data_IF_399306927041
#
_entry.id   IF_399306927041
#
_cell.length_a   1.000
_cell.length_b   1.000
_cell.length_c   1.000
_cell.angle_alpha   90.00
_cell.angle_beta   90.00
_cell.angle_gamma   90.00
#
_symmetry.space_group_name_H-M   'P 1'
#
loop_
_entity.id
_entity.type
_entity.pdbx_description
1 polymer ?
#
# COMPACT_ATOMS: atom_id res chain seq x y z
N UNK A 1 -22.66 61.55 -21.51
CA UNK A 1 -21.74 61.59 -21.17
C UNK A 1 -21.98 60.61 -19.54
N UNK A 2 -21.32 59.64 -19.81
CA UNK A 2 -21.05 58.63 -18.29
C UNK A 2 -20.60 57.12 -18.37
N UNK A 3 -19.43 56.94 -18.79
CA UNK A 3 -18.96 55.48 -19.27
C UNK A 3 -19.24 54.68 -18.67
N UNK A 4 -20.11 53.48 -18.51
CA UNK A 4 -20.13 52.14 -17.72
C UNK A 4 -19.04 51.30 -17.54
N UNK A 5 -17.48 50.81 -16.85
CA UNK A 5 -16.72 50.19 -17.25
C UNK A 5 -17.40 48.52 -16.90
N UNK A 6 -17.41 48.43 -17.82
CA UNK A 6 -16.95 46.19 -17.77
C UNK A 6 -16.81 45.96 -16.86
N UNK A 7 -17.06 45.24 -15.97
CA UNK A 7 -16.06 44.49 -15.21
C UNK A 7 -15.54 43.36 -15.82
N UNK A 8 -14.67 42.73 -16.30
CA UNK A 8 -14.05 41.41 -16.94
C UNK A 8 -14.11 40.44 -16.01
N UNK A 9 -14.87 39.29 -16.17
CA UNK A 9 -15.05 38.09 -15.13
C UNK A 9 -13.74 37.57 -15.09
N UNK A 10 -13.18 37.23 -13.33
CA UNK A 10 -12.03 36.83 -13.14
C UNK A 10 -12.06 35.40 -13.63
N UNK A 11 -11.06 34.55 -14.81
CA UNK A 11 -11.05 33.57 -14.94
C UNK A 11 -10.14 32.92 -13.46
N UNK A 12 -11.41 31.99 -13.41
CA UNK A 12 -10.85 31.05 -11.99
C UNK A 12 -9.60 30.48 -12.88
N UNK A 13 -8.58 29.99 -12.83
CA UNK A 13 -7.61 29.25 -13.21
C UNK A 13 -7.84 27.74 -12.47
N UNK A 14 -8.44 27.17 -13.38
CA UNK A 14 -8.42 25.54 -12.72
C UNK A 14 -6.88 24.92 -11.72
N UNK A 15 -7.15 24.61 -10.27
CA UNK A 15 -6.49 24.47 -9.60
C UNK A 15 -6.43 22.70 -9.66
N UNK A 16 -5.41 22.37 -10.47
CA UNK A 16 -5.28 21.15 -10.92
C UNK A 16 -4.65 20.42 -9.56
N UNK A 17 -6.10 19.43 -8.87
CA UNK A 17 -5.94 18.66 -7.96
C UNK A 17 -5.64 17.39 -8.83
N UNK A 18 -4.35 17.31 -8.46
CA UNK A 18 -3.42 16.45 -8.56
C UNK A 18 -4.53 15.16 -7.74
N UNK A 19 -4.33 13.80 -7.55
CA UNK A 19 -4.69 13.20 -6.72
C UNK A 19 -3.97 13.56 -5.58
N UNK A 20 -4.54 13.64 -4.40
CA UNK A 20 -3.97 14.39 -3.31
C UNK A 20 -3.20 12.90 -2.48
N UNK A 21 -1.92 12.26 -3.62
CA UNK A 21 -1.34 11.75 -2.42
C UNK A 21 -0.85 12.26 -1.54
N UNK A 22 -1.65 12.25 0.19
CA UNK A 22 -1.05 12.79 1.36
C UNK A 22 -0.21 12.46 1.07
N UNK A 23 1.15 13.40 0.81
CA UNK A 23 2.45 13.67 1.75
C UNK A 23 2.22 13.78 2.92
N UNK A 24 1.99 12.37 3.80
CA UNK A 24 2.49 12.67 5.31
C UNK A 24 3.44 13.91 5.12
N UNK A 25 3.59 14.98 5.08
CA UNK A 25 4.73 15.93 5.58
C UNK A 25 5.01 15.40 6.77
N UNK A 26 6.01 14.83 6.98
CA UNK A 26 6.87 14.65 7.81
C UNK A 26 6.68 15.94 8.68
N UNK A 27 6.33 16.07 9.94
CA UNK A 27 6.00 16.83 10.74
C UNK A 27 7.66 17.32 11.82
N UNK A 28 8.01 18.16 11.73
CA UNK A 28 9.30 18.50 11.67
C UNK A 28 9.38 18.31 13.47
N UNK A 29 10.43 17.15 13.31
CA UNK A 29 10.72 16.73 15.19
C UNK A 29 10.68 18.13 16.14
N UNK A 30 10.23 18.24 16.71
CA UNK A 30 10.74 19.79 17.09
C UNK A 30 11.70 19.10 19.10
N UNK A 31 12.96 19.65 18.63
CA UNK A 31 13.87 19.16 20.00
C UNK A 31 13.82 20.41 20.62
N UNK A 32 13.24 20.18 22.30
CA UNK A 32 13.17 21.34 23.11
C UNK A 32 13.84 20.74 24.08
N UNK A 33 15.09 22.09 24.82
CA UNK A 33 15.59 21.96 25.82
C UNK A 33 14.84 22.92 27.18
N UNK A 34 14.04 21.82 27.76
CA UNK A 34 13.86 22.59 29.45
C UNK A 34 14.95 22.23 30.18
N UNK A 35 15.44 23.44 30.52
CA UNK A 35 16.49 23.96 31.39
C UNK A 35 16.13 24.58 33.32
N UNK A 36 16.22 23.25 33.86
CA UNK A 36 16.42 23.72 35.19
C UNK A 36 17.36 23.88 35.94
N UNK A 37 18.33 24.76 35.53
CA UNK A 37 19.33 25.53 36.87
C UNK A 37 20.25 26.62 35.75
N UNK A 38 20.04 28.00 36.21
CA UNK A 38 20.90 28.61 36.23
C UNK A 38 21.90 28.50 36.75
N UNK A 39 23.26 28.40 36.14
CA UNK A 39 24.85 28.93 36.65
C UNK A 39 25.86 27.49 36.17
N UNK A 40 26.19 27.84 34.83
CA UNK A 40 27.63 28.12 34.89
C UNK A 40 28.29 27.81 33.87
N UNK A 41 29.01 29.67 33.31
CA UNK A 41 29.46 29.52 32.16
C UNK A 41 30.72 28.44 32.28
N UNK A 42 31.12 27.84 31.09
CA UNK A 42 32.25 27.32 30.63
C UNK A 42 32.84 25.92 30.96
N UNK A 43 32.10 25.47 31.39
CA UNK A 43 32.83 23.64 32.47
C UNK A 43 32.09 22.82 31.59
N UNK A 44 32.71 21.91 31.27
CA UNK A 44 32.77 20.77 30.30
C UNK A 44 32.50 19.99 31.76
N UNK A 45 31.25 18.75 32.44
CA UNK A 45 30.94 18.18 33.12
C UNK A 45 31.03 16.63 32.54
N UNK A 46 31.36 15.72 33.47
CA UNK A 46 31.51 14.22 33.44
C UNK A 46 29.98 13.69 33.28
N UNK A 47 30.10 13.28 31.79
CA UNK A 47 28.83 12.25 31.65
C UNK A 47 28.57 10.98 32.44
N UNK A 48 27.81 11.22 33.31
CA UNK A 48 27.50 10.05 34.57
C UNK A 48 26.51 9.20 34.09
N UNK A 49 25.09 9.74 33.02
CA UNK A 49 24.33 8.96 33.31
C UNK A 49 23.77 9.23 31.67
N UNK A 50 22.87 8.16 30.56
CA UNK A 50 22.21 8.77 29.83
C UNK A 50 20.91 7.55 29.97
N UNK A 51 19.97 8.65 30.17
CA UNK A 51 18.11 7.94 30.83
C UNK A 51 17.46 8.12 28.96
N UNK A 52 16.14 7.61 28.89
CA UNK A 52 15.78 8.10 27.79
C UNK A 52 14.12 7.47 28.14
N UNK A 53 13.45 8.00 27.92
CA UNK A 53 11.63 8.08 28.92
C UNK A 53 10.96 8.41 27.39
N UNK A 54 9.31 7.48 27.64
CA UNK A 54 8.25 8.06 26.88
C UNK A 54 8.53 6.93 25.48
N UNK A 55 9.34 6.66 25.15
CA UNK A 55 9.20 5.04 24.00
C UNK A 55 7.56 4.00 24.89
N UNK A 56 6.94 3.67 24.20
CA UNK A 56 6.37 2.47 24.41
C UNK A 56 7.32 1.33 23.25
N UNK A 57 8.18 1.61 22.08
CA UNK A 57 8.48 0.51 21.52
C UNK A 57 9.88 -0.06 22.02
N UNK A 58 10.77 0.79 22.17
CA UNK A 58 12.04 0.47 22.94
C UNK A 58 12.56 0.89 23.98
N UNK A 59 13.12 -0.18 24.73
CA UNK A 59 14.17 0.44 26.03
C UNK A 59 15.09 1.45 25.94
N UNK A 60 15.05 2.12 27.43
CA UNK A 60 15.89 3.13 27.41
C UNK A 60 17.32 3.05 27.09
N UNK A 61 17.88 1.31 27.43
CA UNK A 61 19.14 0.95 27.35
C UNK A 61 19.42 0.45 25.52
N UNK A 62 18.30 0.66 24.60
CA UNK A 62 18.36 0.27 23.32
C UNK A 62 18.36 1.45 22.67
N UNK A 63 17.80 2.72 23.46
CA UNK A 63 17.43 3.97 22.44
C UNK A 63 19.26 5.34 22.80
N UNK A 64 19.68 4.54 23.82
CA UNK A 64 20.22 5.88 24.74
C UNK A 64 21.64 5.43 24.35
N UNK A 65 22.50 4.87 22.98
CA UNK A 65 23.85 4.40 22.39
C UNK A 65 23.36 5.48 21.52
N UNK A 66 22.22 5.58 20.62
CA UNK A 66 21.82 6.24 19.58
C UNK A 66 22.01 7.86 20.04
N UNK A 67 22.12 8.26 21.36
CA UNK A 67 22.19 9.61 21.60
C UNK A 67 24.00 9.76 21.01
N UNK A 68 24.65 8.73 21.01
CA UNK A 68 26.17 9.10 20.81
C UNK A 68 26.83 9.70 21.75
N UNK A 69 26.63 9.50 22.54
CA UNK A 69 27.18 10.22 24.30
C UNK A 69 27.62 9.01 24.88
N UNK A 70 29.38 8.92 25.28
CA UNK A 70 29.94 8.35 26.30
C UNK A 70 30.05 8.63 27.50
N UNK A 71 29.85 7.86 28.27
CA UNK A 71 29.37 7.96 30.21
C UNK A 71 31.18 7.90 30.37
N UNK A 72 31.21 9.01 31.12
CA UNK A 72 33.08 9.55 31.80
C UNK A 72 33.30 10.45 30.47
N UNK A 73 32.67 10.73 29.57
CA UNK A 73 33.58 11.57 29.08
C UNK A 73 33.21 12.82 29.48
N UNK A 74 33.99 14.41 29.10
CA UNK A 74 33.08 15.62 29.61
C UNK A 74 32.37 15.55 28.45
N UNK A 75 30.97 16.65 29.02
CA UNK A 75 30.02 17.14 27.72
C UNK A 75 29.63 18.56 27.96
N UNK A 76 29.03 18.85 27.25
CA UNK A 76 28.68 20.55 27.40
C UNK A 76 27.21 20.19 26.60
N UNK A 77 26.38 21.71 26.98
CA UNK A 77 25.22 21.64 26.63
C UNK A 77 24.83 21.79 25.02
N UNK A 78 26.02 21.98 24.74
CA UNK A 78 25.68 21.67 22.60
C UNK A 78 25.93 20.06 22.45
N UNK A 79 26.85 19.46 23.30
CA UNK A 79 26.67 17.60 23.19
C UNK A 79 25.21 17.12 23.58
N UNK A 80 24.75 17.47 24.77
CA UNK A 80 23.80 17.04 25.15
C UNK A 80 22.67 17.18 23.55
N UNK A 81 22.30 18.37 23.62
CA UNK A 81 21.64 18.95 22.22
C UNK A 81 21.92 18.39 20.83
N UNK A 82 23.00 18.14 20.44
CA UNK A 82 23.90 17.18 19.71
C UNK A 82 22.95 15.67 19.48
N UNK A 83 23.15 15.36 20.53
CA UNK A 83 22.73 13.94 21.12
C UNK A 83 21.05 13.88 20.93
N UNK A 84 20.31 15.02 21.08
CA UNK A 84 18.85 14.81 21.02
C UNK A 84 18.99 15.13 19.59
N UNK A 85 19.31 16.40 18.61
CA UNK A 85 19.26 15.97 17.12
C UNK A 85 19.90 14.80 16.67
N UNK A 86 20.41 13.97 17.24
CA UNK A 86 21.04 12.46 16.48
C UNK A 86 19.48 11.85 16.98
N UNK A 87 19.39 11.59 18.12
CA UNK A 87 17.62 10.99 18.15
C UNK A 87 16.28 11.56 17.46
N UNK A 88 16.60 12.65 17.01
CA UNK A 88 15.50 13.34 16.76
C UNK A 88 15.62 12.95 14.84
N UNK A 89 17.07 13.08 14.41
CA UNK A 89 17.00 12.38 12.81
C UNK A 89 16.38 10.65 12.41
N UNK A 90 16.65 10.07 13.80
CA UNK A 90 16.47 8.78 13.47
C UNK A 90 15.35 8.81 12.67
N UNK A 91 13.95 9.68 12.49
CA UNK A 91 12.56 9.63 12.27
C UNK A 91 11.62 8.80 13.00
N UNK A 92 12.26 8.17 14.25
CA UNK A 92 11.35 7.17 14.85
C UNK A 92 10.67 7.45 16.20
N UNK A 93 11.05 9.02 16.45
CA UNK A 93 10.71 9.93 17.33
C UNK A 93 9.43 11.21 16.89
N UNK A 94 8.32 11.12 17.48
CA UNK A 94 7.81 12.52 16.70
C UNK A 94 7.89 13.66 17.46
N UNK A 95 8.49 13.57 18.81
CA UNK A 95 9.54 14.78 19.51
C UNK A 95 10.58 13.68 20.16
N UNK A 96 11.52 15.00 20.53
CA UNK A 96 12.50 14.79 21.41
C UNK A 96 12.95 16.26 22.41
N UNK A 97 12.49 15.90 23.58
CA UNK A 97 13.26 16.61 24.73
C UNK A 97 13.94 16.66 25.64
N UNK A 98 14.82 17.15 25.89
CA UNK A 98 15.83 17.19 27.03
C UNK A 98 15.39 17.62 28.38
N UNK A 99 16.08 17.40 29.30
CA UNK A 99 16.74 17.23 30.87
C UNK A 99 17.86 16.93 31.06
N UNK A 100 18.43 18.24 31.64
CA UNK A 100 19.74 17.34 32.68
C UNK A 100 20.18 17.54 34.26
N UNK A 101 20.54 16.67 35.26
CA UNK A 101 20.69 17.56 36.60
C UNK A 101 22.37 17.17 36.71
N UNK A 102 22.43 17.61 38.08
CA UNK A 102 24.06 16.76 38.43
C UNK A 102 23.38 15.63 39.22
N UNK A 103 24.86 14.78 39.40
CA UNK A 103 24.16 13.24 40.05
C UNK A 103 25.62 13.01 40.66
N UNK A 104 26.10 11.82 41.56
CA UNK A 104 26.93 11.37 42.22
C UNK A 104 28.14 10.98 41.25
N UNK A 105 27.94 10.63 39.97
CA UNK A 105 28.83 10.31 39.01
C UNK A 105 29.06 10.83 37.83
N UNK A 106 28.55 12.55 38.03
CA UNK A 106 28.63 13.57 36.82
C UNK A 106 27.05 14.03 36.48
N UNK A 107 27.27 14.56 35.29
CA UNK A 107 25.96 15.11 34.39
C UNK A 107 24.86 13.70 34.15
N UNK A 108 23.10 13.85 34.63
CA UNK A 108 22.49 13.11 33.88
C UNK A 108 21.86 13.61 33.49
N UNK A 109 21.73 13.28 31.86
CA UNK A 109 20.95 13.54 30.91
C UNK A 109 19.48 12.56 30.93
N UNK A 110 18.36 13.30 30.56
CA UNK A 110 17.14 12.53 30.34
C UNK A 110 16.60 13.06 29.07
N UNK A 111 16.66 12.14 28.09
CA UNK A 111 15.91 12.51 26.77
C UNK A 111 14.43 11.56 27.09
N UNK A 112 13.66 12.73 27.02
CA UNK A 112 12.28 12.59 27.06
C UNK A 112 11.79 12.27 25.70
N UNK A 113 11.07 11.07 24.62
CA UNK A 113 10.51 11.25 23.26
C UNK A 113 9.52 10.78 23.52
N UNK A 114 8.53 10.79 22.40
CA UNK A 114 7.18 10.18 21.83
C UNK A 114 7.48 9.58 20.51
N UNK A 115 6.97 8.44 20.60
CA UNK A 115 7.07 7.66 19.33
C UNK A 115 6.56 8.06 18.33
N UNK A 116 6.91 8.28 16.50
CA UNK A 116 6.23 8.77 15.60
C UNK A 116 5.99 7.33 15.18
N UNK A 117 5.39 7.78 13.68
CA UNK A 117 4.52 7.26 13.12
C UNK A 117 5.49 6.14 12.30
N UNK A 118 5.60 4.92 12.08
CA UNK A 118 5.97 4.31 10.76
C UNK A 118 5.21 2.90 10.16
N UNK A 119 6.00 2.13 9.45
CA UNK A 119 5.15 1.77 8.80
C UNK A 119 6.12 0.08 8.62
N UNK A 120 5.11 -0.90 8.34
CA UNK A 120 5.97 -2.75 8.36
C UNK A 120 6.96 -2.32 7.37
N UNK A 121 8.22 -3.48 7.67
CA UNK A 121 9.12 -3.49 6.64
C UNK A 121 8.76 -4.58 6.45
N UNK A 122 9.60 -5.15 4.79
CA UNK A 122 9.23 -6.17 3.75
C UNK A 122 11.12 -6.36 3.37
N UNK A 123 11.95 -7.60 3.75
CA UNK A 123 12.84 -8.34 2.86
C UNK A 123 12.82 -8.52 1.44
N UNK A 124 12.81 -8.05 0.31
CA UNK A 124 12.70 -8.52 -0.63
C UNK A 124 13.30 -9.66 -1.11
N UNK A 125 14.21 -10.21 -1.11
CA UNK A 125 15.39 -10.33 -2.02
C UNK A 125 16.24 -11.40 -1.36
N UNK A 126 16.32 -11.69 0.45
CA UNK A 126 16.86 -11.81 0.88
C UNK A 126 16.43 -13.50 1.14
N UNK A 127 17.44 -14.34 0.60
CA UNK A 127 17.21 -15.80 0.62
C UNK A 127 18.47 -16.35 1.61
N UNK A 128 19.13 -15.27 1.98
CA UNK A 128 20.69 -16.17 2.86
C UNK A 128 20.11 -16.23 4.36
N UNK A 129 19.15 -15.99 4.83
CA UNK A 129 18.35 -15.56 6.55
C UNK A 129 16.80 -15.58 5.89
N UNK A 130 16.27 -15.91 7.15
CA UNK A 130 14.94 -15.80 7.38
C UNK A 130 14.33 -14.20 7.52
N UNK A 131 13.26 -13.76 7.71
CA UNK A 131 12.89 -12.25 8.64
C UNK A 131 12.97 -12.57 10.06
N UNK A 132 12.95 -13.29 10.31
CA UNK A 132 12.98 -13.69 11.61
C UNK A 132 14.63 -13.57 12.29
N UNK A 133 15.51 -14.58 11.54
CA UNK A 133 17.04 -14.10 11.77
C UNK A 133 17.56 -12.64 11.17
N UNK A 134 16.70 -11.85 10.03
CA UNK A 134 17.26 -10.94 10.26
C UNK A 134 16.85 -10.08 10.87
N UNK A 135 15.62 -9.91 11.79
CA UNK A 135 15.08 -9.21 12.74
C UNK A 135 16.32 -9.15 14.20
N UNK A 136 16.26 -10.49 14.62
CA UNK A 136 16.97 -10.97 15.37
C UNK A 136 18.45 -10.40 15.62
N UNK A 137 19.03 -10.35 14.50
CA UNK A 137 20.45 -9.82 14.30
C UNK A 137 20.59 -8.42 14.07
N UNK A 138 19.41 -7.68 13.62
CA UNK A 138 19.51 -6.19 13.82
C UNK A 138 19.47 -6.04 15.47
N UNK A 139 18.88 -6.34 16.38
CA UNK A 139 18.19 -6.55 17.51
C UNK A 139 20.02 -6.54 18.24
N UNK A 140 20.67 -8.01 17.59
CA UNK A 140 21.77 -7.98 18.16
C UNK A 140 23.01 -7.19 18.21
N UNK A 141 22.39 -6.35 16.74
CA UNK A 141 23.75 -5.55 16.87
C UNK A 141 23.27 -4.28 16.55
N UNK A 142 22.03 -3.68 17.73
CA UNK A 142 22.08 -2.94 18.66
C UNK A 142 21.40 -1.33 17.58
N UNK A 143 20.97 -2.27 16.44
CA UNK A 143 19.55 -1.59 15.54
C UNK A 143 18.34 -1.24 16.09
N UNK A 144 17.83 -0.29 16.20
CA UNK A 144 16.41 0.33 16.72
C UNK A 144 15.81 -0.50 15.69
N UNK A 145 14.71 -1.79 16.06
CA UNK A 145 14.19 -2.38 15.12
C UNK A 145 13.26 -3.31 15.92
N UNK A 146 11.79 -3.34 15.37
CA UNK A 146 10.83 -4.08 15.97
C UNK A 146 9.45 -4.43 14.96
N UNK A 147 10.62 -4.62 13.38
CA UNK A 147 9.36 -5.28 12.05
C UNK A 147 8.84 -3.91 11.68
N UNK A 148 9.39 -2.58 12.07
CA UNK A 148 8.64 -1.28 11.80
C UNK A 148 9.97 -0.41 11.41
N UNK A 149 9.76 0.33 10.07
CA UNK A 149 10.33 2.23 10.32
C UNK A 149 9.67 3.07 9.99
N UNK A 150 10.05 4.12 10.33
CA UNK A 150 9.78 5.38 10.03
C UNK A 150 9.81 5.68 8.36
N UNK A 151 9.16 6.22 7.70
CA UNK A 151 9.29 6.49 6.13
C UNK A 151 10.43 7.87 5.50
N UNK A 152 10.94 7.89 6.51
CA UNK A 152 11.78 9.01 6.46
C UNK A 152 13.02 8.63 7.66
N UNK A 153 14.02 9.33 7.46
CA UNK A 153 15.44 9.18 8.55
C UNK A 153 16.65 7.78 8.76
N UNK A 154 17.35 8.54 9.53
CA UNK A 154 18.14 7.78 9.66
C UNK A 154 18.14 6.06 10.12
N UNK A 155 17.15 6.01 10.74
CA UNK A 155 16.84 4.86 10.78
C UNK A 155 16.75 3.64 9.87
N UNK A 156 16.34 4.03 8.76
CA UNK A 156 16.31 3.29 7.42
C UNK A 156 17.34 2.79 7.17
N UNK A 157 19.02 3.94 7.44
CA UNK A 157 20.35 3.32 6.78
C UNK A 157 21.29 2.33 7.80
N UNK A 158 20.47 3.37 9.01
CA UNK A 158 21.08 2.12 10.47
C UNK A 158 20.39 0.75 9.96
N UNK A 159 19.17 0.26 9.66
CA UNK A 159 18.95 -1.11 9.18
C UNK A 159 19.44 -1.36 7.89
N UNK A 160 19.79 -0.28 7.29
CA UNK A 160 20.37 -0.88 6.21
C UNK A 160 21.95 -2.03 5.91
N UNK A 161 23.15 -0.57 6.96
CA UNK A 161 24.22 -1.03 7.21
C UNK A 161 23.85 -2.15 8.61
N UNK A 162 22.87 -2.57 9.33
CA UNK A 162 22.90 -3.59 10.21
C UNK A 162 22.49 -5.11 9.21
N UNK A 163 21.66 -4.54 8.10
CA UNK A 163 21.49 -6.06 7.29
C UNK A 163 22.78 -6.16 6.47
N UNK A 164 23.70 -5.25 6.11
CA UNK A 164 24.65 -5.56 5.43
C UNK A 164 26.12 -6.04 6.34
N UNK A 165 25.79 -5.77 7.51
CA UNK A 165 26.78 -6.53 8.33
C UNK A 165 26.41 -8.12 8.56
N UNK A 166 25.12 -8.42 8.30
CA UNK A 166 24.43 -9.42 8.12
C UNK A 166 24.89 -10.78 6.90
N UNK A 167 24.60 -10.01 6.13
CA UNK A 167 25.29 -10.34 4.49
C UNK A 167 26.69 -10.57 4.68
N UNK A 168 27.30 -9.83 5.07
CA UNK A 168 28.75 -9.92 5.81
C UNK A 168 29.77 -11.01 6.25
N UNK A 169 28.66 -11.25 7.29
CA UNK A 169 29.20 -12.53 8.08
C UNK A 169 28.82 -13.61 7.50
N UNK A 170 28.07 -13.73 6.15
CA UNK A 170 28.09 -14.48 5.19
C UNK A 170 28.91 -14.92 4.10
N UNK A 171 29.81 -13.90 3.98
CA UNK A 171 30.49 -13.53 2.55
C UNK A 171 29.74 -12.91 1.69
N UNK A 172 28.95 -12.59 2.04
CA UNK A 172 27.93 -11.80 0.63
C UNK A 172 27.78 -10.14 1.05
N UNK A 173 29.40 -9.81 0.63
CA UNK A 173 29.42 -8.12 0.46
C UNK A 173 28.60 -7.59 -0.56
N UNK A 174 27.49 -7.21 -0.70
CA UNK A 174 26.41 -6.32 -1.10
C UNK A 174 26.35 -5.23 -0.40
N UNK A 175 25.63 -4.23 -1.01
CA UNK A 175 25.11 -3.15 -0.88
C UNK A 175 23.65 -3.42 -0.49
N UNK A 176 22.68 -2.96 0.42
CA UNK A 176 20.94 -3.17 0.66
C UNK A 176 20.75 -1.60 0.45
N UNK A 177 19.63 -1.63 -0.50
CA UNK A 177 18.63 -0.46 -0.50
C UNK A 177 17.56 -0.96 0.56
N UNK A 178 16.79 0.66 0.52
CA UNK A 178 15.43 0.82 1.19
C UNK A 178 14.55 1.69 0.23
N UNK A 179 13.75 1.57 0.28
CA UNK A 179 12.28 2.26 -0.21
C UNK A 179 11.06 2.37 -0.11
N UNK A 180 10.55 3.07 -0.49
CA UNK A 180 8.83 2.90 0.10
C UNK A 180 8.04 2.63 -0.82
N UNK A 181 7.44 1.38 -0.67
CA UNK A 181 6.70 0.80 -1.49
C UNK A 181 4.97 0.44 -1.15
N UNK A 182 4.36 -0.34 -1.56
CA UNK A 182 3.22 -1.14 -1.15
C UNK A 182 2.98 -2.52 -1.26
N UNK A 183 3.09 -2.67 -0.17
CA UNK A 183 3.25 -4.47 0.01
C UNK A 183 2.52 -5.12 -0.57
N UNK A 184 2.76 -6.25 -1.69
CA UNK A 184 2.32 -7.10 -2.92
C UNK A 184 1.25 -7.70 -2.50
N UNK A 185 1.29 -7.67 -0.87
CA UNK A 185 0.34 -9.16 -0.19
C UNK A 185 -0.72 -8.20 0.66
N UNK A 186 -0.77 -6.69 1.17
CA UNK A 186 -1.60 -6.30 1.77
C UNK A 186 -2.06 -4.89 1.36
N UNK A 187 -1.34 -4.45 0.23
CA UNK A 187 -1.72 -2.66 -0.60
C UNK A 187 -1.40 -2.27 0.12
N UNK A 188 -0.68 -2.23 1.60
CA UNK A 188 -0.46 -0.98 3.26
C UNK A 188 0.66 -0.57 2.45
N UNK A 189 1.15 0.34 3.12
CA UNK A 189 2.65 1.05 2.53
C UNK A 189 3.62 0.38 3.57
N UNK A 190 4.76 0.19 3.03
CA UNK A 190 5.80 -0.55 3.87
C UNK A 190 7.17 0.37 3.20
N UNK A 191 8.22 0.00 3.91
CA UNK A 191 9.82 0.03 3.76
C UNK A 191 10.41 -1.51 2.74
N UNK A 192 10.56 -1.29 1.86
CA UNK A 192 10.96 -2.88 1.31
C UNK A 192 12.32 -2.69 1.62
N UNK A 193 13.16 -3.31 1.76
CA UNK A 193 14.37 -3.50 2.34
C UNK A 193 15.02 -4.35 0.62
N UNK A 194 16.09 -4.45 -0.02
CA UNK A 194 16.83 -5.17 -1.42
C UNK A 194 18.02 -5.67 -0.98
N UNK A 195 18.62 -6.50 -1.48
CA UNK A 195 20.21 -6.71 -1.33
C UNK A 195 20.59 -6.13 -3.12
N UNK A 196 21.38 -5.41 -3.21
CA UNK A 196 21.69 -4.74 -4.55
C UNK A 196 22.79 -5.09 -5.36
N UNK A 197 22.72 -5.72 -6.91
CA UNK A 197 23.67 -7.02 -7.26
C UNK A 197 23.49 -7.83 -6.89
N UNK A 198 22.62 -8.29 -5.97
CA UNK A 198 22.35 -9.99 -6.36
C UNK A 198 21.49 -10.41 -7.52
N UNK A 199 21.66 -10.24 -8.67
CA UNK A 199 20.51 -10.76 -9.97
C UNK A 199 20.71 -12.26 -9.89
N UNK A 200 19.69 -12.49 -8.51
CA UNK A 200 19.42 -14.26 -8.02
C UNK A 200 18.28 -14.49 -9.17
N UNK A 201 18.90 -14.84 -10.51
CA UNK A 201 17.89 -15.64 -11.61
C UNK A 201 17.17 -16.37 -11.35
N UNK A 202 15.68 -16.45 -11.35
CA UNK A 202 14.59 -17.79 -11.00
C UNK A 202 15.04 -18.64 -11.87
N UNK A 203 15.31 -20.13 -11.47
CA UNK A 203 15.82 -21.50 -12.43
C UNK A 203 14.17 -21.94 -12.85
N UNK A 204 13.42 -22.10 -11.30
CA UNK A 204 12.36 -22.84 -11.69
C UNK A 204 11.56 -22.62 -10.34
N UNK A 205 10.49 -22.70 -10.40
CA UNK A 205 9.61 -22.67 -9.29
C UNK A 205 9.14 -24.07 -9.06
N UNK A 206 8.83 -24.09 -7.43
CA UNK A 206 8.42 -25.15 -7.13
C UNK A 206 7.21 -25.09 -6.06
N UNK A 207 6.12 -25.64 -6.68
CA UNK A 207 4.53 -25.44 -5.71
C UNK A 207 4.52 -26.75 -4.45
N UNK A 208 4.17 -26.44 -3.67
CA UNK A 208 4.27 -27.32 -2.47
C UNK A 208 2.24 -27.70 -2.94
N UNK A 209 1.46 -27.95 -4.00
CA UNK A 209 0.16 -28.76 -4.12
C UNK A 209 0.79 -29.03 -5.67
N UNK A 210 -0.12 -30.02 -5.25
CA UNK A 210 -0.21 -30.83 -7.27
C UNK A 210 -1.28 -30.25 -8.09
N UNK A 211 -1.85 -29.25 -8.36
CA UNK A 211 -3.11 -28.57 -8.45
C UNK A 211 -2.18 -27.51 -9.54
N UNK A 212 -1.38 -26.91 -8.63
CA UNK A 212 -0.11 -25.97 -9.63
C UNK A 212 0.81 -26.31 -10.28
N UNK A 213 1.53 -27.44 -9.85
CA UNK A 213 2.13 -28.48 -10.76
C UNK A 213 1.46 -28.55 -11.80
N UNK A 214 0.59 -29.02 -11.75
CA UNK A 214 0.07 -29.84 -13.47
C UNK A 214 -0.60 -28.76 -14.29
N UNK A 215 -1.23 -28.04 -13.59
CA UNK A 215 -1.89 -26.57 -14.13
C UNK A 215 -1.37 -26.12 -15.62
N UNK A 216 -1.59 -26.10 -16.54
CA UNK A 216 -1.16 -26.01 -17.81
C UNK A 216 -1.14 -24.44 -18.32
N UNK A 217 -2.10 -23.53 -17.22
CA UNK A 217 -1.78 -22.03 -17.46
C UNK A 217 -1.17 -21.61 -16.40
N UNK A 218 -0.84 -22.13 -15.85
CA UNK A 218 0.18 -21.64 -14.44
C UNK A 218 1.84 -22.05 -15.13
N UNK A 219 1.48 -23.45 -16.14
CA UNK A 219 2.75 -23.71 -16.03
C UNK A 219 3.02 -22.39 -17.35
N UNK A 220 2.41 -22.41 -18.75
CA UNK A 220 2.22 -21.58 -19.40
C UNK A 220 3.14 -19.76 -18.80
N UNK A 221 2.46 -19.55 -17.54
CA UNK A 221 2.83 -18.10 -17.07
C UNK A 221 4.07 -18.04 -16.36
N UNK A 222 4.82 -19.75 -15.75
CA UNK A 222 6.45 -19.38 -15.45
C UNK A 222 7.12 -18.74 -16.21
N UNK A 223 6.73 -19.14 -17.54
CA UNK A 223 7.93 -17.78 -18.37
C UNK A 223 8.03 -16.75 -18.29
N UNK A 224 7.27 -15.57 -17.65
CA UNK A 224 6.91 -14.19 -16.75
C UNK A 224 7.95 -14.48 -15.63
N UNK A 225 8.51 -15.78 -15.15
CA UNK A 225 9.03 -15.65 -13.79
C UNK A 225 10.77 -15.90 -14.23
N UNK A 226 10.48 -17.14 -14.70
CA UNK A 226 11.73 -17.96 -15.30
C UNK A 226 12.70 -17.13 -15.61
N UNK A 227 13.98 -17.09 -15.44
CA UNK A 227 14.85 -16.12 -15.92
C UNK A 227 15.17 -15.06 -15.42
N UNK A 228 14.09 -14.42 -14.23
CA UNK A 228 14.11 -13.01 -14.02
C UNK A 228 13.96 -13.08 -12.92
N UNK A 229 15.13 -12.04 -11.97
CA UNK A 229 15.41 -11.51 -10.85
C UNK A 229 14.49 -12.38 -9.94
N UNK A 230 14.92 -13.28 -8.80
CA UNK A 230 13.83 -13.37 -7.60
C UNK A 230 14.07 -11.82 -6.97
N UNK A 231 12.22 -11.77 -6.46
CA UNK A 231 11.81 -10.90 -6.09
C UNK A 231 10.40 -11.83 -4.93
N UNK A 232 10.46 -11.52 -3.93
CA UNK A 232 9.39 -11.79 -3.01
C UNK A 232 8.17 -11.20 -3.44
N UNK A 233 8.00 -9.87 -3.50
CA UNK A 233 6.94 -9.14 -4.27
C UNK A 233 6.34 -9.21 -5.72
N UNK A 234 7.04 -9.89 -6.58
CA UNK A 234 6.63 -10.12 -8.07
C UNK A 234 6.30 -11.75 -7.86
N UNK A 235 6.86 -12.31 -6.78
CA UNK A 235 6.14 -13.98 -6.42
C UNK A 235 4.73 -13.44 -6.12
N UNK A 236 4.32 -13.02 -4.80
CA UNK A 236 3.13 -12.75 -4.55
C UNK A 236 2.00 -12.32 -5.61
N UNK A 237 2.88 -11.18 -6.41
CA UNK A 237 1.47 -10.75 -7.60
C UNK A 237 1.63 -11.92 -8.63
N UNK A 238 2.22 -12.84 -8.96
CA UNK A 238 2.37 -14.35 -9.64
C UNK A 238 1.11 -14.90 -8.54
N UNK A 239 1.56 -15.10 -8.08
CA UNK A 239 0.78 -15.93 -6.85
C UNK A 239 -0.99 -15.41 -7.01
N UNK A 240 -0.85 -13.80 -6.74
CA UNK A 240 -2.10 -13.48 -6.62
C UNK A 240 -2.85 -13.61 -7.87
N UNK A 241 -2.00 -13.26 -9.01
CA UNK A 241 -2.84 -13.27 -10.51
C UNK A 241 -3.28 -14.23 -10.98
N UNK A 242 -1.70 -15.32 -11.18
CA UNK A 242 -1.97 -16.53 -11.78
C UNK A 242 -2.41 -17.68 -10.97
N UNK A 243 -1.95 -17.64 -10.11
CA UNK A 243 -2.19 -19.08 -9.29
C UNK A 243 -3.52 -19.31 -8.96
N UNK A 244 -3.53 -18.04 -7.57
CA UNK A 244 -5.34 -17.80 -6.83
C UNK A 244 -6.00 -18.04 -7.86
N UNK A 245 -6.43 -17.18 -9.23
CA UNK A 245 -7.42 -17.78 -9.83
C UNK A 245 -7.88 -19.16 -10.46
N UNK A 246 -6.79 -20.23 -10.35
CA UNK A 246 -6.89 -21.46 -10.59
C UNK A 246 -7.68 -22.47 -9.37
N UNK A 247 -6.98 -22.38 -8.20
CA UNK A 247 -7.63 -22.56 -6.82
C UNK A 247 -9.12 -22.32 -6.72
N UNK A 248 -9.68 -20.95 -7.40
CA UNK A 248 -10.65 -20.16 -6.89
C UNK A 248 -11.70 -20.91 -7.86
N UNK A 249 -11.47 -21.38 -9.48
CA UNK A 249 -11.94 -21.71 -10.43
C UNK A 249 -12.57 -23.32 -9.56
N UNK A 250 -11.48 -23.73 -8.66
CA UNK A 250 -11.87 -24.93 -8.48
C UNK A 250 -12.60 -25.23 -7.08
N UNK A 251 -13.36 -24.01 -6.38
CA UNK A 251 -13.90 -24.00 -5.71
C UNK A 251 -13.36 -23.88 -4.33
N UNK A 252 -11.63 -23.82 -4.05
CA UNK A 252 -10.96 -23.49 -2.80
C UNK A 252 -10.98 -22.36 -2.80
N UNK A 253 -11.80 -21.75 -1.99
CA UNK A 253 -12.27 -20.52 -1.49
C UNK A 253 -11.58 -20.06 -0.73
N UNK A 254 -10.75 -20.58 0.24
CA UNK A 254 -9.73 -20.70 1.58
C UNK A 254 -8.52 -20.62 0.90
N UNK A 255 -8.34 -20.91 0.20
CA UNK A 255 -6.54 -20.89 -0.33
C UNK A 255 -6.12 -20.03 -0.22
N UNK A 256 -4.57 -20.39 0.55
CA UNK A 256 -3.73 -19.96 1.29
C UNK A 256 -2.70 -20.03 0.46
N UNK A 257 -2.00 -18.81 0.64
CA UNK A 257 -0.03 -18.91 0.33
C UNK A 257 0.75 -18.50 1.17
N UNK A 258 1.97 -19.02 1.69
CA UNK A 258 2.67 -19.15 2.71
C UNK A 258 3.63 -18.12 2.05
N UNK A 259 4.54 -17.26 2.81
CA UNK A 259 5.63 -16.27 2.56
C UNK A 259 6.09 -16.76 1.26
N UNK A 260 6.44 -16.28 -0.07
CA UNK A 260 7.20 -17.05 -0.94
C UNK A 260 8.63 -16.25 -0.16
N UNK A 261 9.50 -18.12 -0.44
CA UNK A 261 10.78 -18.34 0.15
C UNK A 261 11.90 -18.59 -1.49
N UNK A 262 12.93 -18.56 -1.39
CA UNK A 262 13.84 -19.33 -2.29
C UNK A 262 14.90 -19.86 -2.04
N UNK A 263 15.39 -21.05 -2.37
CA UNK A 263 16.69 -21.53 -2.18
C UNK A 263 17.75 -21.49 -3.51
N UNK A 264 18.60 -21.92 -3.02
CA UNK A 264 19.95 -21.97 -3.59
C UNK A 264 19.69 -23.77 -4.74
N UNK A 265 19.81 -22.80 -6.40
CA UNK A 265 19.75 -24.26 -7.43
C UNK A 265 20.70 -24.76 -6.85
N UNK A 266 21.61 -24.75 -6.58
CA UNK A 266 22.83 -25.52 -6.59
C UNK A 266 23.66 -25.31 -5.35
N UNK A 267 24.32 -26.28 -5.23
CA UNK A 267 25.24 -25.63 -3.95
C UNK A 267 26.21 -24.99 -4.10
N UNK A 268 26.27 -23.66 -4.31
CA UNK A 268 26.84 -22.39 -4.14
C UNK A 268 28.42 -22.58 -4.17
N UNK A 269 29.70 -22.57 -5.25
CA UNK A 269 30.59 -22.20 -4.75
C UNK A 269 30.98 -20.72 -4.63
N UNK A 270 30.23 -19.88 -4.87
CA UNK A 270 30.33 -18.60 -4.35
C UNK A 270 29.10 -18.10 -3.45
N UNK A 271 29.53 -17.04 -2.77
CA UNK A 271 28.44 -16.66 -1.54
C UNK A 271 27.01 -16.32 -2.05
N UNK A 272 27.24 -15.54 -3.19
CA UNK A 272 26.29 -15.23 -4.17
C UNK A 272 25.86 -16.18 -5.21
N UNK A 273 24.93 -16.98 -5.53
CA UNK A 273 24.52 -18.13 -6.53
C UNK A 273 23.93 -17.19 -7.81
N UNK A 274 24.57 -17.41 -8.93
CA UNK A 274 23.88 -17.53 -10.15
C UNK A 274 21.92 -17.37 -10.27
N UNK A 275 22.07 -18.13 -9.45
CA UNK A 275 20.18 -18.90 -10.03
C UNK A 275 20.04 -19.52 -8.42
N UNK A 276 18.30 -19.36 -8.23
CA UNK A 276 17.45 -20.13 -7.56
C UNK A 276 16.67 -20.56 -7.63
N UNK A 277 15.74 -21.36 -6.59
CA UNK A 277 14.34 -22.11 -6.67
C UNK A 277 13.66 -21.64 -5.86
N UNK A 278 12.63 -20.64 -6.64
CA UNK A 278 11.40 -20.30 -5.98
C UNK A 278 10.73 -21.35 -5.14
N UNK A 279 10.20 -21.00 -4.14
CA UNK A 279 9.14 -22.00 -3.22
C UNK A 279 8.07 -21.09 -3.03
N UNK A 280 6.81 -21.79 -3.56
CA UNK A 280 5.21 -21.55 -3.18
C UNK A 280 4.77 -22.18 -2.26
N UNK A 281 4.68 -22.09 -0.80
CA UNK A 281 3.71 -23.15 0.13
C UNK A 281 1.86 -22.32 -0.52
N UNK A 282 0.92 -23.71 -0.71
CA UNK A 282 -0.45 -23.82 -0.64
C UNK A 282 -0.89 -24.66 0.24
N UNK A 283 -1.50 -23.76 1.06
CA UNK A 283 -2.69 -24.79 1.74
C UNK A 283 -3.66 -24.46 0.99
N UNK A 284 -4.72 -25.23 0.25
CA UNK A 284 -5.46 -24.84 -1.10
C UNK A 284 -6.71 -24.96 0.30
N UNK A 285 -6.90 -25.53 1.49
CA UNK A 285 -7.96 -26.09 1.65
C UNK A 285 -8.90 -27.21 1.43
N UNK A 286 -10.49 -27.11 1.94
CA UNK A 286 -11.08 -27.81 1.28
C UNK A 286 -12.21 -27.28 -0.42
N UNK A 287 -12.88 -27.83 -0.85
CA UNK A 287 -13.29 -27.56 -1.69
C UNK A 287 -14.83 -27.16 -1.12
N UNK A 288 -15.49 -26.04 -1.84
CA UNK A 288 -16.59 -25.74 -0.82
C UNK A 288 -17.56 -25.82 -2.44
N UNK A 289 -18.89 -25.88 -1.47
CA UNK A 289 -19.96 -26.46 -2.63
C UNK A 289 -20.99 -24.94 -2.58
N UNK A 290 -21.81 -24.36 -3.59
CA UNK A 290 -22.60 -23.05 -3.11
C UNK A 290 -23.68 -23.50 -2.70
N UNK A 291 -24.28 -22.69 -1.62
CA UNK A 291 -25.64 -23.27 -1.08
C UNK A 291 -26.51 -21.63 -0.65
N UNK A 292 -26.02 -20.44 -0.96
CA UNK A 292 -26.70 -19.22 -1.30
C UNK A 292 -26.23 -18.47 -0.97
N UNK A 293 -27.30 -17.13 -0.90
CA UNK A 293 -26.44 -15.35 -0.33
C UNK A 293 -27.71 -14.93 0.63
N UNK A 294 -27.26 -14.18 1.46
CA UNK A 294 -28.07 -13.27 1.83
C UNK A 294 -27.89 -11.83 1.80
N UNK A 295 -29.09 -11.21 1.53
CA UNK A 295 -28.26 -9.62 1.33
C UNK A 295 -28.70 -8.78 2.14
N UNK A 296 -27.82 -7.70 2.52
CA UNK A 296 -28.10 -6.62 4.21
C UNK A 296 -27.93 -5.35 3.76
N UNK A 297 -29.10 -4.41 3.63
CA UNK A 297 -28.51 -3.04 3.53
C UNK A 297 -29.05 -2.82 2.06
N UNK A 298 -29.57 -3.28 1.46
CA UNK A 298 -29.93 -3.28 -0.14
C UNK A 298 -31.31 -2.58 0.05
N UNK A 299 -31.74 -0.96 -0.07
CA UNK A 299 -32.61 -0.37 0.34
C UNK A 299 -33.49 -0.18 -1.25
N UNK A 300 -32.54 0.21 -2.22
CA UNK A 300 -33.24 0.66 -3.42
C UNK A 300 -32.66 -0.26 -4.47
N UNK A 301 -32.37 -1.41 -4.52
CA UNK A 301 -32.61 -2.57 -5.13
C UNK A 301 -32.17 -3.68 -4.76
N UNK A 302 -34.02 -4.27 -4.88
CA UNK A 302 -34.64 -5.27 -3.90
C UNK A 302 -34.15 -6.63 -4.09
N UNK A 303 -33.77 -7.63 -3.14
CA UNK A 303 -33.46 -8.54 -2.93
C UNK A 303 -33.29 -9.53 -3.99
N UNK A 304 -34.55 -9.73 -4.43
CA UNK A 304 -35.09 -10.32 -5.73
C UNK A 304 -34.27 -9.96 -7.18
N UNK A 305 -34.00 -8.75 -7.69
CA UNK A 305 -32.92 -8.79 -8.57
C UNK A 305 -31.97 -8.59 -8.23
N UNK A 306 -31.54 -8.37 -7.00
CA UNK A 306 -29.79 -9.31 -6.75
C UNK A 306 -29.97 -10.69 -6.93
N UNK A 307 -31.08 -11.07 -6.53
CA UNK A 307 -30.97 -12.92 -6.63
C UNK A 307 -30.70 -13.59 -7.95
N UNK A 308 -31.84 -12.64 -9.21
CA UNK A 308 -32.04 -13.16 -10.15
C UNK A 308 -30.59 -12.59 -10.97
N UNK A 309 -29.39 -11.87 -10.26
CA UNK A 309 -27.45 -12.15 -10.70
C UNK A 309 -27.24 -13.14 -10.16
N UNK A 310 -27.50 -13.92 -9.43
CA UNK A 310 -26.88 -15.45 -9.03
C UNK A 310 -27.32 -16.53 -9.85
N UNK A 311 -26.08 -16.83 -10.31
CA UNK A 311 -25.91 -17.66 -11.38
C UNK A 311 -25.72 -19.36 -11.17
N UNK A 312 -25.64 -19.71 -10.06
CA UNK A 312 -25.23 -20.74 -9.16
C UNK A 312 -26.60 -21.86 -8.67
N UNK A 313 -26.27 -22.74 -9.21
CA UNK A 313 -27.57 -23.82 -8.25
C UNK A 313 -26.59 -24.28 -6.69
N UNK A 314 -27.75 -24.11 -6.04
CA UNK A 314 -27.72 -25.11 -4.83
C UNK A 314 -26.79 -26.55 -5.22
N UNK A 315 -25.31 -26.87 -4.15
CA UNK A 315 -24.87 -27.73 -4.28
C UNK A 315 -23.63 -27.70 -5.75
N UNK A 316 -23.80 -26.52 -6.73
CA UNK A 316 -22.88 -26.72 -7.62
C UNK A 316 -21.23 -26.11 -6.73
N UNK A 317 -20.22 -26.59 -7.46
CA UNK A 317 -18.73 -25.73 -6.69
C UNK A 317 -19.00 -24.42 -6.86
N UNK A 318 -18.50 -23.72 -6.03
CA UNK A 318 -18.65 -22.46 -5.50
C UNK A 318 -17.35 -21.80 -6.50
N UNK A 319 -17.69 -21.44 -7.28
CA UNK A 319 -15.94 -20.94 -8.32
C UNK A 319 -16.11 -19.74 -7.83
N UNK A 320 -14.64 -19.19 -7.39
CA UNK A 320 -14.53 -18.00 -6.78
C UNK A 320 -14.47 -16.92 -7.84
N UNK A 321 -13.96 -17.28 -9.04
CA UNK A 321 -14.01 -16.27 -9.88
C UNK A 321 -15.70 -15.83 -10.75
N UNK A 322 -16.36 -16.67 -10.90
CA UNK A 322 -17.87 -16.72 -11.17
C UNK A 322 -18.34 -16.44 -9.33
N UNK A 323 -17.71 -16.21 -8.31
CA UNK A 323 -18.22 -15.12 -7.28
C UNK A 323 -18.09 -13.85 -7.89
N UNK A 324 -16.89 -13.75 -7.65
CA UNK A 324 -15.77 -12.37 -8.62
C UNK A 324 -16.76 -11.75 -9.58
N UNK A 325 -16.88 -12.44 -10.26
CA UNK A 325 -17.49 -11.59 -11.48
C UNK A 325 -19.53 -11.37 -10.89
N UNK A 326 -19.81 -12.17 -10.03
CA UNK A 326 -21.41 -12.08 -9.33
C UNK A 326 -21.11 -10.94 -8.80
N UNK A 327 -20.42 -10.22 -8.06
CA UNK A 327 -20.05 -9.04 -6.74
C UNK A 327 -19.72 -7.95 -7.82
N UNK A 328 -19.34 -7.93 -8.91
CA UNK A 328 -19.19 -7.17 -9.96
C UNK A 328 -20.35 -6.86 -10.66
N UNK A 329 -20.97 -7.38 -10.61
CA UNK A 329 -22.97 -7.52 -11.43
C UNK A 329 -23.60 -6.98 -10.34
N UNK A 330 -23.21 -7.12 -9.10
CA UNK A 330 -24.10 -6.49 -8.13
C UNK A 330 -23.67 -5.17 -7.83
N UNK A 331 -22.17 -4.39 -8.15
CA UNK A 331 -21.61 -3.35 -7.91
C UNK A 331 -22.40 -2.30 -9.44
N UNK A 332 -21.91 -3.20 -10.24
CA UNK A 332 -22.96 -2.47 -11.78
C UNK A 332 -24.05 -2.27 -11.74
N UNK A 333 -25.40 -2.93 -11.29
CA UNK A 333 -26.54 -2.75 -10.96
C UNK A 333 -26.67 -1.51 -10.00
N UNK A 334 -26.01 -1.50 -8.92
CA UNK A 334 -25.89 -0.39 -8.30
C UNK A 334 -25.44 1.28 -8.81
N UNK A 335 -24.50 1.24 -9.40
CA UNK A 335 -23.78 2.06 -10.35
C UNK A 335 -24.88 2.78 -11.34
N UNK A 336 -25.30 1.77 -12.19
CA UNK A 336 -25.99 2.02 -13.11
C UNK A 336 -27.50 2.80 -12.46
N UNK A 337 -27.48 2.78 -11.35
CA UNK A 337 -29.40 3.28 -10.58
C UNK A 337 -28.71 4.24 -9.65
N UNK A 338 -27.16 5.09 -10.39
CA UNK A 338 -26.99 6.31 -9.65
C UNK A 338 -26.28 6.06 -8.23
N UNK A 339 -25.65 5.16 -7.95
CA UNK A 339 -25.36 4.47 -6.71
C UNK A 339 -23.88 4.47 -6.79
N UNK A 340 -23.08 5.59 -7.39
CA UNK A 340 -21.61 5.11 -7.45
C UNK A 340 -20.33 4.89 -6.65
N UNK A 341 -21.05 5.20 -5.21
CA UNK A 341 -20.13 4.99 -3.88
C UNK A 341 -20.31 4.02 -3.41
N UNK A 342 -21.57 3.03 -3.96
CA UNK A 342 -21.80 1.91 -3.53
C UNK A 342 -20.82 1.06 -3.25
N UNK A 343 -20.72 0.13 -1.99
CA UNK A 343 -19.58 -0.60 -1.53
C UNK A 343 -19.96 -1.95 -0.97
N UNK A 344 -19.55 -3.09 -0.95
CA UNK A 344 -20.00 -4.20 -0.38
C UNK A 344 -19.34 -5.12 0.44
N UNK A 345 -19.23 -5.76 1.03
CA UNK A 345 -19.29 -6.97 1.92
C UNK A 345 -19.29 -8.34 1.86
N UNK A 346 -18.97 -9.21 1.39
CA UNK A 346 -19.24 -10.53 0.84
C UNK A 346 -18.36 -11.20 2.28
N UNK A 347 -19.32 -12.21 2.76
CA UNK A 347 -18.51 -12.61 3.97
C UNK A 347 -19.15 -13.99 3.88
N UNK A 348 -18.02 -15.07 3.17
CA UNK A 348 -18.29 -16.41 3.04
C UNK A 348 -18.56 -17.00 4.89
N UNK A 349 -19.82 -17.51 4.65
CA UNK A 349 -19.66 -18.86 6.03
C UNK A 349 -19.94 -20.08 5.84
N UNK A 350 -18.52 -21.15 6.06
CA UNK A 350 -18.28 -22.18 5.66
C UNK A 350 -19.20 -23.11 6.50
N UNK A 351 -19.63 -24.27 6.27
CA UNK A 351 -20.19 -25.55 7.02
C UNK A 351 -18.69 -26.50 7.38
N UNK A 352 -18.21 -26.60 8.22
CA UNK A 352 -17.18 -26.98 8.01
C UNK A 352 -17.80 -28.99 8.06
N UNK A 353 -18.90 -29.42 8.13
CA UNK A 353 -19.60 -30.43 8.42
C UNK A 353 -19.49 -30.98 6.92
N UNK A 354 -20.24 -30.02 6.26
CA UNK A 354 -21.20 -30.60 4.94
C UNK A 354 -20.29 -29.80 3.48
N UNK A 355 -19.15 -28.73 3.91
CA UNK A 355 -18.40 -28.50 2.55
C UNK A 355 -19.01 -27.17 2.09
N UNK A 356 -20.03 -26.50 2.74
CA UNK A 356 -21.33 -25.64 1.92
C UNK A 356 -20.90 -24.80 2.64
N UNK A 357 -21.03 -23.58 1.41
CA UNK A 357 -20.83 -22.01 1.69
C UNK A 357 -21.72 -21.16 1.00
N UNK A 358 -22.32 -20.60 2.49
CA UNK A 358 -23.41 -19.14 2.06
C UNK A 358 -22.48 -17.87 2.48
N UNK A 359 -22.87 -17.62 1.31
CA UNK A 359 -22.17 -15.64 1.62
C UNK A 359 -23.59 -14.72 2.51
N UNK A 360 -23.38 -13.91 3.29
CA UNK A 360 -23.90 -12.62 3.21
C UNK A 360 -23.00 -11.52 3.05
N UNK A 361 -23.76 -10.93 2.50
CA UNK A 361 -23.40 -9.65 1.64
C UNK A 361 -23.78 -8.75 2.28
N UNK A 362 -23.25 -7.37 2.62
CA UNK A 362 -23.40 -6.31 3.37
C UNK A 362 -23.51 -5.37 2.27
N UNK A 363 -24.08 -4.42 2.01
CA UNK A 363 -24.17 -3.27 0.96
C UNK A 363 -24.51 -2.14 2.15
N UNK A 364 -23.47 -0.76 1.44
CA UNK A 364 -24.03 0.50 1.73
C UNK A 364 -23.93 1.56 0.39
N UNK A 365 -25.37 1.38 0.13
CA UNK A 365 -25.52 2.05 -0.84
C UNK A 365 -24.82 3.06 -1.59
N UNK A 366 -24.95 4.39 -0.18
CA UNK A 366 -24.60 5.65 -0.50
C UNK A 366 -25.62 6.62 -0.85
N UNK A 367 -24.95 7.57 -1.73
CA UNK A 367 -25.96 8.88 -2.12
C UNK A 367 -26.36 8.31 -3.69
N UNK A 368 -27.44 8.34 -3.84
CA UNK A 368 -28.53 8.31 -5.29
C UNK A 368 -27.53 9.65 -6.34
N UNK A 369 -26.31 9.61 -6.87
CA UNK A 369 -26.11 10.79 -7.91
C UNK A 369 -26.90 10.98 -8.69
N UNK A 370 -27.32 12.52 -8.96
CA UNK A 370 -27.42 12.43 -10.61
C UNK A 370 -26.64 13.54 -11.11
N UNK A 371 -26.93 13.44 -12.45
CA UNK A 371 -25.84 14.24 -13.32
C UNK A 371 -25.85 15.57 -13.35
N UNK A 372 -25.10 16.55 -12.80
CA UNK A 372 -24.69 17.98 -12.98
C UNK A 372 -23.91 18.33 -14.16
N UNK A 373 -22.58 18.43 -14.55
CA UNK A 373 -22.43 19.38 -15.40
C UNK A 373 -21.19 18.45 -16.32
N UNK A 374 -21.65 18.30 -17.73
CA UNK A 374 -20.18 18.06 -18.42
C UNK A 374 -19.52 18.86 -18.65
N UNK A 375 -18.50 18.71 -18.19
CA UNK A 375 -17.08 19.64 -18.11
C UNK A 375 -16.05 19.08 -19.64
N UNK A 376 -15.57 19.62 -20.46
CA UNK A 376 -14.81 19.26 -21.52
C UNK A 376 -13.76 20.54 -21.76
N UNK A 377 -12.80 20.04 -21.60
CA UNK A 377 -11.18 20.52 -22.25
C UNK A 377 -10.39 20.43 -23.12
N UNK A 378 -10.11 20.91 -23.87
CA UNK A 378 -8.76 20.38 -24.93
C UNK A 378 -9.45 20.36 -25.90
N UNK A 379 -10.64 20.48 -26.13
CA UNK A 379 -11.35 20.45 -27.41
C UNK A 379 -12.06 21.51 -28.25
N UNK A 380 -11.64 21.88 -30.05
CA UNK A 380 -12.16 22.94 -30.64
C UNK A 380 -13.22 22.37 -30.61
N UNK A 381 -14.35 23.98 -31.30
CA UNK A 381 -15.49 24.21 -30.58
C UNK A 381 -16.44 23.00 -31.14
N UNK A 382 -15.72 22.71 -32.58
CA UNK A 382 -16.66 21.49 -33.14
C UNK A 382 -16.56 20.40 -32.79
N UNK A 383 -15.68 20.06 -31.97
CA UNK A 383 -15.25 18.81 -31.69
C UNK A 383 -15.83 18.75 -29.99
N UNK A 384 -15.83 19.87 -29.06
CA UNK A 384 -17.06 19.87 -28.31
C UNK A 384 -18.62 19.72 -28.42
N UNK A 385 -19.05 20.82 -29.91
CA UNK A 385 -20.37 20.13 -29.72
C UNK A 385 -20.60 18.89 -30.52
N UNK A 386 -19.67 17.86 -31.17
CA UNK A 386 -19.89 16.52 -31.42
C UNK A 386 -20.32 15.71 -30.28
N UNK A 387 -19.06 16.05 -29.30
CA UNK A 387 -18.93 15.21 -28.11
C UNK A 387 -20.51 15.39 -27.04
N UNK A 388 -20.74 16.73 -26.98
CA UNK A 388 -22.16 16.85 -26.20
C UNK A 388 -23.22 16.83 -26.95
N UNK A 389 -23.45 16.27 -28.40
CA UNK A 389 -24.73 15.77 -29.09
C UNK A 389 -24.14 14.63 -28.90
N UNK A 390 -23.47 13.57 -28.70
CA UNK A 390 -23.01 12.37 -28.28
C UNK A 390 -23.54 11.95 -26.84
N UNK A 391 -23.84 12.55 -25.81
CA UNK A 391 -23.69 12.84 -24.85
C UNK A 391 -24.94 12.47 -24.29
N UNK A 392 -25.40 11.44 -23.39
CA UNK A 392 -26.79 10.94 -23.50
C UNK A 392 -27.40 11.03 -21.76
N UNK A 393 -26.51 11.75 -21.09
CA UNK A 393 -26.93 11.94 -19.36
C UNK A 393 -27.40 12.83 -19.46
N UNK A 394 -28.41 13.48 -19.55
CA UNK A 394 -29.23 15.17 -19.15
C UNK A 394 -28.54 15.65 -17.93
N UNK A 395 -28.22 16.69 -17.38
CA UNK A 395 -28.03 17.41 -15.82
C UNK A 395 -29.61 17.10 -15.44
N UNK A 396 -29.82 16.81 -13.80
CA UNK A 396 -30.79 16.83 -13.15
C UNK A 396 -31.13 14.94 -13.50
N UNK A 397 -31.46 14.12 -14.08
CA UNK A 397 -31.72 12.87 -14.49
C UNK A 397 -30.53 12.27 -13.05
N UNK A 398 -31.01 10.92 -12.96
CA UNK A 398 -30.48 9.96 -12.29
C UNK A 398 -28.80 9.56 -12.73
N UNK A 399 -27.68 9.46 -12.24
CA UNK A 399 -26.40 9.47 -13.07
C UNK A 399 -26.37 7.75 -13.35
N UNK A 400 -26.28 7.26 -14.43
CA UNK A 400 -26.21 6.23 -15.23
C UNK A 400 -25.05 5.64 -15.62
N UNK A 401 -23.83 4.88 -14.69
CA UNK A 401 -22.66 4.62 -14.77
C UNK A 401 -22.85 3.68 -16.33
N UNK A 402 -23.52 2.48 -16.87
CA UNK A 402 -23.46 2.22 -17.94
C UNK A 402 -23.54 2.83 -19.32
N UNK A 403 -24.19 3.71 -19.17
CA UNK A 403 -24.21 4.82 -20.42
C UNK A 403 -23.24 5.75 -19.85
N UNK A 404 -22.74 5.91 -18.86
CA UNK A 404 -21.50 6.82 -18.82
C UNK A 404 -20.24 5.67 -19.47
N UNK A 405 -20.19 4.49 -19.35
CA UNK A 405 -18.55 4.08 -19.46
C UNK A 405 -18.99 3.44 -21.60
N UNK A 406 -20.55 3.30 -22.02
CA UNK A 406 -20.60 2.65 -23.40
C UNK A 406 -20.33 4.19 -24.04
N UNK A 407 -20.87 5.50 -23.16
CA UNK A 407 -20.58 6.59 -23.60
C UNK A 407 -18.86 6.79 -24.08
N UNK A 408 -18.04 6.49 -23.24
CA UNK A 408 -16.53 6.61 -22.85
C UNK A 408 -15.97 5.41 -23.82
N UNK A 409 -16.58 4.35 -24.42
CA UNK A 409 -16.03 3.14 -25.10
C UNK A 409 -16.30 3.41 -26.11
N UNK A 410 -17.58 3.57 -26.92
CA UNK A 410 -18.30 3.94 -28.11
C UNK A 410 -18.37 5.18 -28.38
N UNK A 411 -19.23 6.14 -27.57
CA UNK A 411 -19.41 7.13 -27.68
C UNK A 411 -18.39 8.16 -28.11
N UNK A 412 -17.65 8.06 -27.53
CA UNK A 412 -16.21 9.19 -28.43
C UNK A 412 -16.01 8.96 -29.52
N UNK A 413 -15.37 7.46 -29.81
CA UNK A 413 -15.40 7.42 -31.12
C UNK A 413 -16.18 7.35 -32.16
N UNK A 414 -17.32 7.71 -32.13
CA UNK A 414 -18.52 7.44 -32.68
C UNK A 414 -18.45 9.23 -32.92
N UNK A 415 -18.76 9.98 -32.16
CA UNK A 415 -18.64 11.23 -32.33
C UNK A 415 -17.42 12.03 -33.15
N UNK A 416 -16.23 11.14 -33.04
CA UNK A 416 -15.53 11.68 -34.40
C UNK A 416 -15.26 10.86 -35.45
N UNK A 417 -16.13 10.09 -35.82
CA UNK A 417 -16.03 9.42 -36.71
C UNK A 417 -16.16 10.27 -38.11
N UNK A 418 -14.98 10.57 -38.72
CA UNK A 418 -15.14 11.40 -40.53
C UNK A 418 -14.30 12.10 -39.96
N UNK A 419 -14.30 12.78 -38.57
CA UNK A 419 -13.78 13.85 -38.24
C UNK A 419 -12.05 13.88 -38.15
N UNK A 420 -11.29 14.61 -38.70
CA UNK A 420 -9.89 14.52 -38.34
C UNK A 420 -8.83 15.38 -36.83
N UNK A 421 -9.77 14.24 -36.02
CA UNK A 421 -8.69 14.52 -34.18
C UNK A 421 -7.96 13.75 -34.24
N UNK A 422 -6.84 14.31 -33.39
CA UNK A 422 -5.51 13.26 -32.83
C UNK A 422 -5.40 14.06 -31.50
N UNK A 423 -5.94 12.53 -30.72
CA UNK A 423 -5.57 12.89 -29.11
C UNK A 423 -4.67 12.23 -28.53
N UNK A 424 -3.44 12.43 -27.59
CA UNK A 424 -3.20 11.28 -27.32
C UNK A 424 -3.23 10.40 -25.93
N UNK A 425 -4.24 11.52 -25.57
CA UNK A 425 -4.92 10.62 -24.17
C UNK A 425 -6.01 11.49 -23.47
N UNK A 426 -7.31 10.59 -23.30
CA UNK A 426 -8.12 11.37 -22.91
C UNK A 426 -8.55 11.10 -21.02
N UNK A 427 -8.29 11.86 -20.44
CA UNK A 427 -8.22 12.11 -19.36
C UNK A 427 -9.78 12.13 -19.15
N UNK A 428 -10.28 11.40 -17.45
CA UNK A 428 -11.34 11.32 -17.54
C UNK A 428 -11.78 11.23 -16.09
N UNK A 429 -12.69 12.21 -15.06
CA UNK A 429 -12.54 12.33 -13.63
C UNK A 429 -13.80 12.44 -13.55
N UNK A 430 -14.57 12.06 -12.77
CA UNK A 430 -16.32 12.20 -12.28
C UNK A 430 -15.47 12.99 -10.84
N UNK A 431 -16.04 14.31 -11.01
CA UNK A 431 -16.39 15.04 -9.21
C UNK A 431 -17.77 14.84 -8.60
N UNK A 432 -17.48 14.60 -7.83
CA UNK A 432 -18.45 13.61 -6.84
C UNK A 432 -19.11 14.54 -5.34
N UNK A 433 -20.05 15.64 -5.81
CA UNK A 433 -20.71 16.33 -4.43
C UNK A 433 -21.94 15.43 -3.62
N UNK A 434 -21.16 14.84 -2.87
CA UNK A 434 -22.18 13.66 -1.56
C UNK A 434 -22.81 14.36 -0.52
N UNK A 435 -22.50 15.63 -0.36
CA UNK A 435 -23.74 16.37 0.19
C UNK A 435 -25.09 16.54 -0.86
N UNK A 436 -25.04 17.03 -2.19
CA UNK A 436 -25.68 17.32 -2.84
C UNK A 436 -26.26 16.61 -3.49
N UNK A 437 -25.79 15.26 -3.82
CA UNK A 437 -25.96 13.92 -4.19
C UNK A 437 -25.75 14.60 -5.60
N UNK A 438 -24.96 15.10 -6.48
CA UNK A 438 -24.57 15.58 -8.35
C UNK A 438 -23.04 15.19 -8.28
N UNK A 439 -23.06 14.11 -9.89
CA UNK A 439 -21.77 14.37 -10.15
C UNK A 439 -21.73 15.09 -11.39
N UNK A 440 -20.38 15.53 -11.35
CA UNK A 440 -19.78 16.37 -12.46
C UNK A 440 -19.37 15.45 -13.41
N UNK A 441 -18.93 15.13 -14.51
CA UNK A 441 -18.38 14.59 -15.64
C UNK A 441 -17.31 14.93 -16.46
N UNK A 442 -15.92 14.76 -16.02
CA UNK A 442 -14.65 16.03 -16.74
C UNK A 442 -14.14 14.70 -17.54
N UNK A 443 -14.01 15.29 -18.60
CA UNK A 443 -12.99 14.66 -19.77
C UNK A 443 -12.77 15.46 -20.60
N UNK A 444 -10.86 15.33 -20.59
CA UNK A 444 -9.80 16.38 -20.67
C UNK A 444 -9.22 15.32 -22.38
N UNK A 445 -9.13 16.02 -23.23
CA UNK A 445 -8.85 15.84 -24.43
C UNK A 445 -7.04 16.45 -24.44
N UNK A 446 -5.87 15.51 -24.39
CA UNK A 446 -5.00 16.14 -24.83
C UNK A 446 -4.09 15.44 -26.17
#
# INVERSE_FOLDING_TARGET
MQASRLRRPRVLRPSLLFPLFALLAAAPVHVRANTLLQTASGDSATLGEVQVTGSKRFASEEIAPSAGLRLGSAVSRQDLQAGADRLAKLGLFATVEYKFSSGPRGVIVEYQVTDGPTVPVEFDNFIWMSDAELADGLKKAGVLFDGTAPLQGAALDAISAGLEKLLDARGVHQQVSHEAAQSASTGERVILFRVEGADLLVKSVEFGDDLAKNDPNIQQRLADIIGKPYSRSRMILFENEQVRPVYLAHAFLGVKFGPPTARFASSPSQPVPDSVIALIAIDRGPASTWSGVTWIGNHSILSQQLDALVDFKPGEPADGNRLEALWQRVQQIYANAGFIDETQVARPQFDPHTGRVTFQVTIQEGPQYHMGNLVLTGLSIEGERRIRAAWKIPTGVVFDDGVYQDFLTQGIRQAFAGYPAHYEKIGRFLDRDAEHAIVNVMIDFQ
#
